data_IF_982114912628
#
_entry.id   IF_982114912628
#
_cell.length_a   1.000
_cell.length_b   1.000
_cell.length_c   1.000
_cell.angle_alpha   90.00
_cell.angle_beta   90.00
_cell.angle_gamma   90.00
#
_symmetry.space_group_name_H-M   'P 1'
#
loop_
_entity.id
_entity.type
_entity.pdbx_description
1 polymer ?
#
# COMPACT_ATOMS: atom_id res chain seq x y z
N UNK A 1 -8.74 5.40 28.73
CA UNK A 1 -8.54 6.24 30.06
C UNK A 1 -8.66 7.77 30.02
N UNK A 2 -8.61 8.46 28.86
CA UNK A 2 -8.73 9.74 28.44
C UNK A 2 -9.82 10.39 28.38
N UNK A 3 -10.76 9.75 28.46
CA UNK A 3 -12.75 10.68 28.59
C UNK A 3 -12.59 10.24 30.16
N UNK A 4 -12.40 9.05 30.18
CA UNK A 4 -12.10 9.11 31.70
C UNK A 4 -11.81 10.12 32.87
N UNK A 5 -10.81 10.28 32.50
CA UNK A 5 -9.49 11.32 33.40
C UNK A 5 -10.44 12.46 33.45
N UNK A 6 -10.89 12.57 32.16
CA UNK A 6 -11.05 14.03 31.71
C UNK A 6 -12.51 14.37 32.33
N UNK A 7 -13.37 13.20 32.77
CA UNK A 7 -14.82 13.68 32.99
C UNK A 7 -14.31 13.25 35.10
N UNK A 8 -13.52 12.89 35.37
CA UNK A 8 -13.45 13.08 36.77
C UNK A 8 -12.47 14.50 36.91
N UNK A 9 -11.25 14.89 36.21
CA UNK A 9 -11.09 16.64 36.17
C UNK A 9 -12.45 17.81 35.83
N UNK A 10 -13.18 17.44 34.90
CA UNK A 10 -14.75 18.19 35.05
C UNK A 10 -15.54 18.54 36.73
N UNK A 11 -15.39 17.29 36.93
CA UNK A 11 -16.26 16.59 38.05
C UNK A 11 -15.91 17.68 39.39
N UNK A 12 -14.14 17.94 39.02
CA UNK A 12 -13.40 18.44 40.57
C UNK A 12 -13.13 19.93 40.56
N UNK A 13 -13.72 20.43 38.73
CA UNK A 13 -13.60 21.84 38.41
C UNK A 13 -14.83 22.74 38.48
N UNK A 14 -15.56 23.09 39.53
CA UNK A 14 -16.43 23.92 40.04
C UNK A 14 -16.49 25.13 39.06
N UNK A 15 -15.07 25.76 38.66
CA UNK A 15 -15.61 26.77 38.14
C UNK A 15 -15.86 26.47 36.65
N UNK A 16 -15.74 25.19 35.64
CA UNK A 16 -16.05 25.05 34.90
C UNK A 16 -17.80 24.28 34.49
N UNK A 17 -17.89 23.88 35.75
CA UNK A 17 -19.35 23.57 36.23
C UNK A 17 -19.98 24.76 35.93
N UNK A 18 -19.94 25.75 36.68
CA UNK A 18 -20.52 27.08 37.05
C UNK A 18 -20.70 27.69 35.57
N UNK A 19 -19.70 28.00 34.87
CA UNK A 19 -19.69 28.13 33.24
C UNK A 19 -19.92 27.82 32.53
N UNK A 20 -20.91 26.31 32.32
CA UNK A 20 -21.05 25.72 31.29
C UNK A 20 -22.61 25.44 31.90
N UNK A 21 -23.20 25.34 32.99
CA UNK A 21 -24.27 25.59 34.16
C UNK A 21 -24.49 23.74 33.80
N UNK A 22 -23.72 23.24 34.80
CA UNK A 22 -23.47 21.88 34.68
C UNK A 22 -23.77 21.19 36.01
N UNK A 23 -24.54 22.02 36.75
CA UNK A 23 -24.54 21.71 38.35
C UNK A 23 -25.29 20.37 38.90
N UNK A 24 -26.39 20.78 37.77
CA UNK A 24 -27.96 20.01 37.90
C UNK A 24 -27.34 18.45 37.26
N UNK A 25 -26.56 18.16 36.15
CA UNK A 25 -26.41 17.09 35.51
C UNK A 25 -24.99 16.26 36.00
N UNK A 26 -24.17 17.31 36.45
CA UNK A 26 -22.88 16.06 36.37
C UNK A 26 -22.75 15.40 36.95
N UNK A 27 -23.51 15.44 38.79
CA UNK A 27 -22.91 14.30 39.30
C UNK A 27 -23.52 12.80 38.69
N UNK A 28 -24.70 13.47 37.67
CA UNK A 28 -25.44 11.68 37.26
C UNK A 28 -25.35 11.13 35.73
N UNK A 29 -23.70 11.93 35.33
CA UNK A 29 -22.91 11.45 34.71
C UNK A 29 -22.01 10.28 34.70
N UNK A 30 -22.03 9.20 34.29
CA UNK A 30 -21.40 8.13 34.95
C UNK A 30 -20.79 7.65 33.77
N UNK A 31 -19.50 6.78 33.42
CA UNK A 31 -18.87 6.04 32.56
C UNK A 31 -19.78 4.97 32.46
N UNK A 32 -20.01 4.27 31.47
CA UNK A 32 -20.58 3.34 30.96
C UNK A 32 -19.36 2.30 30.60
N UNK A 33 -19.58 1.00 31.32
CA UNK A 33 -18.92 0.00 30.13
C UNK A 33 -19.23 -0.75 29.12
N UNK A 34 -18.31 -0.02 28.03
CA UNK A 34 -18.82 -0.72 26.68
C UNK A 34 -17.98 -2.54 26.68
N UNK A 35 -16.79 -2.37 26.88
CA UNK A 35 -16.38 -3.94 26.74
C UNK A 35 -15.84 -4.49 28.59
N UNK A 36 -15.45 -5.39 28.85
CA UNK A 36 -14.74 -6.29 29.69
C UNK A 36 -13.71 -6.98 29.56
N UNK A 37 -12.70 -6.53 30.17
CA UNK A 37 -11.46 -7.30 30.20
C UNK A 37 -10.67 -8.18 31.21
N UNK A 38 -10.57 -9.22 31.24
CA UNK A 38 -9.98 -10.17 32.09
C UNK A 38 -8.84 -9.67 32.45
N UNK A 39 -8.83 -9.55 34.02
CA UNK A 39 -7.87 -8.47 34.78
C UNK A 39 -8.07 -7.56 35.29
N UNK A 40 -9.13 -6.59 34.56
CA UNK A 40 -9.65 -5.02 35.01
C UNK A 40 -11.03 -5.63 35.52
N UNK A 41 -11.15 -4.40 36.54
CA UNK A 41 -12.36 -4.28 37.36
C UNK A 41 -13.71 -3.82 35.79
N UNK A 42 -14.24 -3.27 36.59
CA UNK A 42 -15.90 -3.30 36.28
C UNK A 42 -16.20 -1.71 35.03
N UNK A 43 -14.58 -0.81 35.54
CA UNK A 43 -14.11 -0.13 34.46
C UNK A 43 -12.90 -0.24 33.80
N UNK A 44 -12.44 -0.32 33.12
CA UNK A 44 -10.73 -0.89 32.89
C UNK A 44 -10.64 0.38 32.75
N UNK A 45 -10.53 2.01 32.40
CA UNK A 45 -9.76 2.49 31.94
C UNK A 45 -9.60 3.67 33.56
N UNK A 46 -10.82 3.11 34.65
CA UNK A 46 -10.30 3.48 36.27
C UNK A 46 -9.34 2.85 36.42
N UNK A 47 -8.91 1.78 36.26
CA UNK A 47 -8.01 0.46 36.90
C UNK A 47 -7.05 1.25 36.33
N UNK A 48 -6.43 0.92 35.13
CA UNK A 48 -5.23 1.85 34.49
C UNK A 48 -4.72 2.80 34.92
N UNK A 49 -6.10 3.86 34.80
CA UNK A 49 -5.33 5.65 35.32
C UNK A 49 -4.77 4.81 36.64
N UNK A 50 -5.94 4.50 37.75
CA UNK A 50 -5.07 4.20 39.46
C UNK A 50 -3.52 3.17 39.55
N UNK A 51 -3.33 2.48 38.71
CA UNK A 51 -2.34 1.38 38.41
C UNK A 51 -1.14 2.40 38.19
N UNK A 52 -1.13 3.16 37.12
CA UNK A 52 0.21 3.71 36.79
C UNK A 52 0.27 5.64 37.68
N UNK A 53 -1.25 5.85 38.36
CA UNK A 53 -0.85 6.77 38.95
C UNK A 53 -1.03 7.99 38.58
N UNK A 54 -2.34 8.11 37.26
CA UNK A 54 -2.29 9.56 36.40
C UNK A 54 -3.38 10.18 36.97
N UNK A 55 -2.59 12.06 37.13
CA UNK A 55 -3.67 12.57 38.10
C UNK A 55 -4.54 13.40 37.52
N UNK A 56 -4.32 13.95 36.32
CA UNK A 56 -5.35 14.50 35.24
C UNK A 56 -4.85 14.28 34.04
N UNK A 57 -5.78 15.03 33.28
CA UNK A 57 -6.00 14.68 31.52
C UNK A 57 -4.67 15.30 30.82
N UNK A 58 -3.80 16.20 31.65
CA UNK A 58 -2.24 16.56 30.81
C UNK A 58 -1.08 15.56 31.45
N UNK A 59 -1.58 14.39 32.30
CA UNK A 59 -0.26 13.60 32.53
C UNK A 59 0.13 13.03 31.53
N UNK A 60 1.72 12.89 31.57
CA UNK A 60 2.24 12.44 30.07
C UNK A 60 2.43 11.06 29.97
N UNK A 61 1.98 10.08 30.99
CA UNK A 61 1.79 8.53 31.33
C UNK A 61 0.00 8.52 30.97
N UNK A 62 -0.41 9.18 30.36
CA UNK A 62 -2.04 9.14 30.17
C UNK A 62 -2.07 8.10 28.25
N UNK A 63 -0.95 9.15 27.29
CA UNK A 63 -1.21 8.31 26.15
C UNK A 63 -0.55 6.74 25.95
N UNK A 64 0.57 6.68 27.30
CA UNK A 64 1.12 4.94 27.00
C UNK A 64 -0.26 4.18 27.89
N UNK A 65 -0.88 4.43 28.63
CA UNK A 65 -1.91 3.92 29.54
C UNK A 65 -3.45 3.74 28.40
N UNK A 66 -3.54 4.49 27.28
CA UNK A 66 -4.26 4.36 27.06
C UNK A 66 -3.86 3.38 25.37
N UNK A 67 -2.66 3.25 24.99
CA UNK A 67 -2.82 2.22 23.94
C UNK A 67 -2.08 1.37 24.49
N UNK A 68 -2.08 0.85 26.14
CA UNK A 68 -1.77 -0.31 26.83
C UNK A 68 -3.28 -1.19 26.62
N UNK A 69 -4.12 -0.18 26.99
CA UNK A 69 -5.72 -0.61 27.31
C UNK A 69 -6.29 -1.01 26.38
N UNK A 70 -6.12 -0.24 25.25
CA UNK A 70 -6.64 -0.27 23.85
C UNK A 70 -6.20 -1.86 23.42
N UNK A 71 -4.82 -1.97 23.06
CA UNK A 71 -4.37 -3.13 22.78
C UNK A 71 -5.24 -4.54 23.72
N UNK A 72 -5.26 -4.31 24.57
CA UNK A 72 -5.11 -5.66 25.59
C UNK A 72 -7.23 -5.48 25.10
N UNK A 73 -8.15 -4.46 25.20
CA UNK A 73 -9.03 -4.68 24.86
C UNK A 73 -9.40 -5.17 23.74
N UNK A 74 -8.54 -4.66 22.79
CA UNK A 74 -8.87 -4.82 21.11
C UNK A 74 -8.49 -6.78 20.91
N UNK A 75 -7.39 -7.40 22.14
CA UNK A 75 -7.51 -8.79 21.80
C UNK A 75 -7.73 -9.29 22.47
N UNK A 76 -8.33 -9.43 23.67
CA UNK A 76 -9.34 -9.67 24.99
C UNK A 76 -10.57 -9.56 25.56
N UNK A 77 -10.78 -8.16 25.08
CA UNK A 77 -12.24 -7.54 25.40
C UNK A 77 -13.40 -8.08 25.31
N UNK A 78 -14.51 -8.44 25.65
CA UNK A 78 -15.60 -8.54 25.13
C UNK A 78 -16.60 -7.64 25.90
N UNK A 79 -17.26 -7.35 24.49
CA UNK A 79 -18.46 -6.84 24.66
C UNK A 79 -19.81 -6.48 25.50
N UNK A 80 -20.09 -5.44 26.17
CA UNK A 80 -21.06 -6.10 27.52
C UNK A 80 -22.10 -6.20 26.98
N UNK A 81 -22.34 -7.15 27.78
CA UNK A 81 -24.28 -8.04 27.71
C UNK A 81 -24.87 -7.01 27.58
N UNK A 82 -25.06 -5.72 28.09
CA UNK A 82 -25.85 -4.11 27.59
C UNK A 82 -25.79 -3.88 26.53
N UNK A 83 -24.89 -3.56 25.61
CA UNK A 83 -24.70 -3.27 24.46
C UNK A 83 -25.84 -4.12 23.67
N UNK A 84 -26.30 -3.80 22.96
CA UNK A 84 -27.72 -4.36 21.82
C UNK A 84 -26.74 -4.43 20.46
N UNK A 85 -27.28 -6.32 19.67
CA UNK A 85 -26.97 -6.61 18.90
C UNK A 85 -25.32 -7.02 19.03
N UNK A 86 -24.07 -6.83 19.60
CA UNK A 86 -23.10 -7.22 19.81
C UNK A 86 -22.48 -7.25 20.97
N UNK A 87 -23.28 -7.82 22.27
CA UNK A 87 -23.26 -7.91 23.70
C UNK A 87 -22.20 -9.64 23.17
N UNK A 88 -21.67 -10.10 24.54
CA UNK A 88 -20.93 -11.05 24.36
C UNK A 88 -19.50 -11.13 23.20
N UNK A 89 -20.22 -10.82 22.52
CA UNK A 89 -18.91 -10.59 21.20
C UNK A 89 -17.38 -10.16 21.64
N UNK A 90 -16.42 -11.11 21.23
CA UNK A 90 -15.16 -10.10 21.42
C UNK A 90 -15.11 -8.92 20.43
N UNK A 91 -13.98 -7.72 20.97
CA UNK A 91 -13.80 -6.49 20.71
C UNK A 91 -14.06 -6.75 19.12
N UNK A 92 -12.56 -7.32 18.79
CA UNK A 92 -12.03 -7.12 17.15
C UNK A 92 -13.16 -8.01 16.22
N UNK A 93 -14.12 -8.88 16.96
CA UNK A 93 -15.07 -8.56 15.72
C UNK A 93 -16.29 -7.90 15.52
N UNK A 94 -16.63 -7.58 16.83
CA UNK A 94 -17.97 -6.66 17.19
C UNK A 94 -17.80 -5.26 16.40
N UNK A 95 -16.35 -5.04 16.56
CA UNK A 95 -16.07 -3.95 15.43
C UNK A 95 -15.99 -3.75 14.13
N UNK A 96 -15.82 -4.64 13.17
CA UNK A 96 -16.02 -4.94 12.15
C UNK A 96 -17.52 -5.26 12.08
N UNK A 97 -18.26 -5.98 12.38
CA UNK A 97 -19.50 -6.34 12.24
C UNK A 97 -20.29 -4.78 12.39
N UNK A 98 -20.13 -3.65 13.56
CA UNK A 98 -20.69 -2.64 13.74
C UNK A 98 -19.94 -1.76 12.60
N UNK A 99 -18.83 -1.66 12.44
CA UNK A 99 -18.28 -0.98 10.75
C UNK A 99 -19.26 -1.14 9.34
N UNK A 100 -19.56 -2.29 9.27
CA UNK A 100 -20.28 -2.92 8.27
C UNK A 100 -21.78 -2.71 8.45
N UNK A 101 -22.39 -3.23 9.89
CA UNK A 101 -23.72 -2.40 9.69
C UNK A 101 -23.99 -0.49 9.63
N UNK A 102 -23.38 0.38 10.12
CA UNK A 102 -23.06 1.63 10.09
C UNK A 102 -22.96 2.14 8.54
N UNK A 103 -21.94 1.50 7.88
CA UNK A 103 -21.83 1.65 6.36
C UNK A 103 -23.48 1.36 5.65
N UNK A 104 -23.74 0.46 5.73
CA UNK A 104 -25.04 -0.25 5.33
C UNK A 104 -26.75 0.28 5.45
N UNK A 105 -26.57 1.13 6.76
CA UNK A 105 -27.55 1.73 7.39
C UNK A 105 -27.38 3.42 6.73
N UNK A 106 -26.77 3.86 5.96
CA UNK A 106 -26.04 5.19 5.66
C UNK A 106 -25.88 6.09 6.61
N UNK A 107 -25.37 5.16 7.66
CA UNK A 107 -25.03 6.06 9.04
C UNK A 107 -23.33 6.55 8.70
N UNK A 108 -22.19 5.65 8.48
CA UNK A 108 -21.16 6.25 7.92
C UNK A 108 -20.60 5.48 6.65
N UNK A 109 -19.59 6.07 6.10
CA UNK A 109 -18.88 6.16 4.76
C UNK A 109 -17.65 5.65 5.49
N UNK A 110 -16.73 5.19 4.65
CA UNK A 110 -15.29 4.89 4.53
C UNK A 110 -14.65 6.04 3.90
N UNK A 111 -13.67 6.75 4.43
CA UNK A 111 -12.74 7.27 4.21
C UNK A 111 -11.29 6.62 4.60
N UNK A 112 -10.22 6.75 3.40
CA UNK A 112 -9.34 6.58 3.24
C UNK A 112 -8.14 7.51 3.65
N UNK A 113 -7.39 7.03 4.60
CA UNK A 113 -6.28 8.50 5.25
C UNK A 113 -4.89 7.29 5.74
N UNK A 114 -3.73 8.08 5.58
CA UNK A 114 -2.57 7.34 6.41
C UNK A 114 -2.58 6.95 7.58
N UNK A 115 -2.35 5.82 7.75
CA UNK A 115 -1.84 5.45 8.73
C UNK A 115 -0.82 5.66 9.73
N UNK A 116 0.49 6.55 9.14
CA UNK A 116 0.96 7.42 9.65
C UNK A 116 1.38 8.73 9.39
N UNK A 117 1.13 9.60 10.34
CA UNK A 117 1.54 11.09 10.01
C UNK A 117 2.96 11.93 10.45
N UNK A 118 3.14 13.01 10.52
CA UNK A 118 3.74 13.51 9.02
C UNK A 118 3.50 12.63 7.89
N UNK A 119 2.72 12.66 7.09
CA UNK A 119 3.74 12.39 5.14
C UNK A 119 3.68 13.79 4.44
N UNK A 120 5.27 14.01 4.38
CA UNK A 120 5.74 15.33 3.77
C UNK A 120 5.99 14.99 2.69
N UNK A 121 5.60 15.63 1.28
CA UNK A 121 5.96 15.78 0.01
C UNK A 121 7.61 16.53 0.04
N UNK A 122 8.14 16.16 -1.09
CA UNK A 122 9.22 16.66 -1.56
C UNK A 122 9.32 18.10 -1.27
N UNK A 123 8.79 18.66 -1.69
CA UNK A 123 8.41 19.87 -1.76
C UNK A 123 8.09 21.10 -0.62
N UNK A 124 7.45 19.85 0.72
CA UNK A 124 7.63 20.40 1.90
C UNK A 124 6.02 20.85 2.54
N UNK A 125 4.87 20.27 1.37
CA UNK A 125 3.60 20.33 2.12
C UNK A 125 3.18 19.24 2.70
N UNK A 126 2.03 19.28 3.03
CA UNK A 126 1.39 17.60 3.38
C UNK A 126 0.58 17.12 2.59
N UNK A 127 1.09 15.69 2.57
CA UNK A 127 -0.02 15.01 1.48
C UNK A 127 -1.30 14.43 2.24
N UNK A 128 -1.99 14.41 1.01
CA UNK A 128 -3.32 14.20 1.44
C UNK A 128 -3.53 12.48 0.64
N UNK A 129 -4.77 11.59 1.32
CA UNK A 129 -4.91 10.91 0.21
C UNK A 129 -5.99 11.35 -0.71
N UNK A 130 -6.31 10.70 -1.69
CA UNK A 130 -6.65 11.30 -2.75
C UNK A 130 -7.23 9.96 -3.21
N UNK A 131 -8.85 9.74 -4.01
CA UNK A 131 -9.22 8.20 -4.79
C UNK A 131 -8.90 8.95 -6.15
N UNK A 132 -8.51 8.46 -6.95
CA UNK A 132 -8.19 8.38 -8.06
C UNK A 132 -8.86 7.46 -9.12
N UNK A 133 -9.72 8.05 -10.22
CA UNK A 133 -10.26 6.91 -11.25
C UNK A 133 -9.43 6.91 -12.38
N UNK A 134 -9.83 5.82 -13.27
CA UNK A 134 -9.52 5.45 -14.74
C UNK A 134 -7.38 5.07 -14.54
N UNK A 135 -7.40 4.64 -13.72
CA UNK A 135 -5.58 4.33 -13.52
C UNK A 135 -5.71 3.02 -14.21
N UNK A 136 -4.08 2.81 -14.54
CA UNK A 136 -3.52 1.56 -15.22
C UNK A 136 -2.55 0.72 -14.23
N UNK A 137 -3.14 -0.51 -13.92
CA UNK A 137 -2.25 -1.49 -13.25
C UNK A 137 -1.43 -1.85 -13.75
N UNK A 138 -0.04 -2.52 -13.33
CA UNK A 138 0.89 -3.77 -13.87
C UNK A 138 -0.03 -4.76 -13.15
N UNK A 139 -0.03 -5.62 -13.20
CA UNK A 139 -0.69 -6.75 -12.39
C UNK A 139 0.61 -7.31 -11.43
N UNK A 140 0.92 -7.08 -11.11
CA UNK A 140 1.99 -7.73 -10.41
C UNK A 140 1.96 -8.70 -9.37
N UNK A 141 0.26 -9.20 -8.90
CA UNK A 141 -0.45 -9.82 -8.11
C UNK A 141 -0.58 -11.18 -9.24
N UNK A 142 -0.27 -11.31 -10.34
CA UNK A 142 -0.57 -12.13 -11.36
C UNK A 142 0.24 -13.37 -11.03
N UNK A 143 -0.50 -14.55 -10.34
CA UNK A 143 0.25 -15.98 -9.64
C UNK A 143 0.75 -16.89 -11.07
N UNK A 144 0.69 -16.65 -12.26
CA UNK A 144 1.36 -17.03 -13.41
C UNK A 144 2.20 -16.92 -13.79
N UNK A 145 2.27 -15.05 -13.84
CA UNK A 145 3.57 -14.19 -14.29
C UNK A 145 4.61 -14.32 -12.73
N UNK A 146 3.89 -14.11 -11.74
CA UNK A 146 4.74 -14.35 -10.57
C UNK A 146 5.63 -15.64 -10.65
N UNK A 147 5.21 -16.65 -10.98
CA UNK A 147 5.82 -17.63 -10.95
C UNK A 147 7.41 -17.84 -12.53
N UNK A 148 6.74 -17.27 -13.01
CA UNK A 148 7.62 -16.96 -14.40
C UNK A 148 8.91 -16.39 -13.97
N UNK A 149 8.44 -15.68 -13.17
CA UNK A 149 9.68 -14.43 -12.50
C UNK A 149 10.36 -14.89 -11.99
N UNK A 150 9.68 -15.41 -10.49
CA UNK A 150 10.78 -17.02 -10.13
C UNK A 150 11.55 -18.04 -10.97
N UNK A 151 10.98 -18.32 -11.80
CA UNK A 151 11.79 -19.61 -12.49
C UNK A 151 12.68 -18.36 -13.29
N UNK A 152 12.82 -17.49 -13.75
CA UNK A 152 13.97 -16.41 -14.09
C UNK A 152 14.64 -16.16 -13.24
N UNK A 153 14.21 -15.52 -11.45
CA UNK A 153 15.16 -15.54 -10.78
C UNK A 153 16.00 -16.88 -10.25
N UNK A 154 15.48 -18.12 -10.44
CA UNK A 154 16.26 -18.87 -10.04
C UNK A 154 17.30 -19.57 -10.94
N UNK A 155 17.18 -19.33 -12.42
CA UNK A 155 18.04 -19.13 -13.41
C UNK A 155 19.56 -18.58 -13.50
N UNK A 156 18.98 -17.27 -12.60
CA UNK A 156 20.64 -16.47 -12.14
C UNK A 156 21.41 -16.65 -11.45
N UNK A 157 22.40 -15.84 -11.12
CA UNK A 157 23.30 -16.27 -10.40
C UNK A 157 23.46 -14.66 -9.89
N UNK A 158 22.69 -14.35 -8.72
CA UNK A 158 22.68 -13.38 -7.05
C UNK A 158 23.86 -13.17 -7.32
N UNK A 159 24.80 -12.17 -6.83
CA UNK A 159 25.86 -11.46 -6.42
C UNK A 159 25.88 -9.87 -5.31
N UNK A 160 26.03 -10.08 -4.08
CA UNK A 160 26.33 -11.17 -2.94
C UNK A 160 24.92 -11.89 -3.10
N UNK A 161 25.41 -13.25 -2.69
CA UNK A 161 24.23 -14.42 -2.50
C UNK A 161 22.78 -14.01 -1.53
N UNK A 162 23.40 -13.93 -0.39
CA UNK A 162 22.26 -13.01 0.52
C UNK A 162 21.38 -12.18 -0.08
N UNK A 163 21.52 -11.62 -1.14
CA UNK A 163 20.64 -10.54 -2.01
C UNK A 163 19.01 -11.06 -2.63
N UNK A 164 19.66 -12.35 -3.04
CA UNK A 164 18.54 -13.51 -3.49
C UNK A 164 17.17 -13.70 -2.79
N UNK A 165 17.40 -14.10 -1.48
CA UNK A 165 16.36 -13.99 -1.01
C UNK A 165 15.56 -12.50 -0.22
N UNK A 166 16.25 -11.31 -0.79
CA UNK A 166 15.43 -9.94 -1.12
C UNK A 166 14.80 -9.74 -2.24
N UNK A 167 14.91 -10.72 -3.36
CA UNK A 167 14.58 -10.64 -4.44
C UNK A 167 12.97 -11.80 -4.36
N UNK A 168 13.45 -12.70 -3.62
CA UNK A 168 11.85 -14.22 -3.48
C UNK A 168 10.77 -12.77 -2.70
N UNK A 169 11.51 -12.38 -1.86
CA UNK A 169 10.63 -11.93 -0.70
C UNK A 169 10.11 -10.60 -1.20
N UNK A 170 10.14 -9.81 -2.19
CA UNK A 170 9.97 -8.50 -3.11
C UNK A 170 9.01 -9.17 -4.20
N UNK A 171 9.42 -10.34 -4.96
CA UNK A 171 8.34 -11.00 -6.07
C UNK A 171 7.05 -11.62 -5.21
N UNK A 172 7.63 -12.19 -4.23
CA UNK A 172 5.86 -12.54 -3.27
C UNK A 172 4.94 -11.32 -2.74
N UNK A 173 6.07 -9.94 -2.79
CA UNK A 173 5.18 -9.05 -1.81
C UNK A 173 4.65 -7.92 -2.53
N UNK A 174 4.90 -7.66 -4.24
CA UNK A 174 4.50 -6.88 -5.34
C UNK A 174 2.91 -7.08 -4.98
N UNK A 175 2.27 -5.84 -4.80
CA UNK A 175 1.05 -6.55 -5.55
C UNK A 175 0.75 -5.30 -7.34
N UNK A 176 -0.37 -5.06 -7.44
CA UNK A 176 -0.90 -4.15 -8.43
C UNK A 176 -0.47 -2.74 -8.09
N UNK A 177 0.60 -2.47 -9.90
CA UNK A 177 1.35 -1.53 -9.15
C UNK A 177 0.61 -0.46 -10.39
N UNK A 178 0.04 0.94 -9.81
CA UNK A 178 -0.25 2.08 -10.31
C UNK A 178 0.92 2.29 -11.44
N UNK A 179 1.28 2.31 -12.71
CA UNK A 179 2.04 2.34 -13.61
C UNK A 179 1.46 3.62 -14.91
N UNK A 180 0.36 4.46 -14.61
CA UNK A 180 0.22 5.71 -14.54
C UNK A 180 0.23 6.88 -14.17
N UNK A 181 0.67 8.04 -14.94
CA UNK A 181 0.93 9.32 -14.39
C UNK A 181 0.00 10.36 -14.92
N UNK A 182 -0.34 11.35 -14.68
CA UNK A 182 -1.19 12.88 -15.46
C UNK A 182 -0.31 13.88 -15.50
N UNK A 183 1.20 13.68 -14.37
CA UNK A 183 1.76 15.14 -14.84
C UNK A 183 3.13 14.31 -14.88
N UNK A 184 4.11 14.92 -15.40
CA UNK A 184 5.52 14.37 -15.36
C UNK A 184 6.12 14.34 -16.94
N UNK A 185 7.67 14.02 -16.65
CA UNK A 185 8.36 13.49 -18.12
C UNK A 185 8.36 12.17 -18.33
N UNK A 186 7.79 11.51 -19.19
CA UNK A 186 7.66 9.83 -19.43
C UNK A 186 6.86 9.56 -20.61
N UNK A 187 6.95 8.72 -21.27
CA UNK A 187 6.54 8.03 -22.75
C UNK A 187 5.07 7.80 -21.88
N UNK A 188 3.63 8.56 -22.87
CA UNK A 188 2.36 8.66 -23.13
C UNK A 188 1.96 6.96 -23.83
N UNK A 189 0.68 6.50 -22.36
CA UNK A 189 0.11 5.28 -22.79
C UNK A 189 -0.23 4.99 -24.22
N UNK A 190 0.19 4.50 -25.00
CA UNK A 190 0.06 4.37 -26.40
C UNK A 190 -1.70 3.85 -26.94
N UNK A 191 -2.60 3.49 -25.88
CA UNK A 191 -3.98 3.04 -25.93
C UNK A 191 -5.12 4.14 -24.98
N UNK A 192 -4.17 5.16 -23.91
CA UNK A 192 -4.76 5.90 -23.27
C UNK A 192 -3.61 7.09 -22.96
N UNK A 193 -3.59 7.79 -24.87
CA UNK A 193 -3.04 9.20 -24.46
C UNK A 193 -2.92 10.46 -23.59
N UNK A 194 -3.98 9.69 -22.48
CA UNK A 194 -3.81 10.96 -21.39
C UNK A 194 -3.15 11.03 -20.29
N UNK A 195 -2.67 9.71 -20.37
CA UNK A 195 -1.55 8.58 -19.21
C UNK A 195 -0.13 9.12 -19.16
N UNK A 196 0.98 9.07 -18.93
CA UNK A 196 2.30 9.15 -19.03
C UNK A 196 2.48 7.82 -18.39
N UNK A 197 3.53 6.53 -18.59
CA UNK A 197 4.16 5.69 -18.16
C UNK A 197 4.87 5.98 -17.07
N UNK A 198 4.58 5.55 -16.06
CA UNK A 198 5.16 6.06 -14.81
C UNK A 198 6.56 5.48 -15.05
N UNK A 199 7.87 6.45 -14.37
CA UNK A 199 9.11 6.53 -15.16
C UNK A 199 9.96 5.18 -14.84
N UNK A 200 9.67 5.00 -13.87
CA UNK A 200 10.15 3.60 -12.97
C UNK A 200 9.61 1.93 -13.88
N UNK A 201 8.46 1.99 -14.23
CA UNK A 201 8.28 1.06 -15.31
C UNK A 201 8.28 1.01 -16.45
N UNK A 202 8.76 2.73 -16.89
CA UNK A 202 9.30 2.91 -18.32
C UNK A 202 10.74 2.34 -18.82
N UNK A 203 11.50 2.79 -17.49
CA UNK A 203 12.63 2.29 -17.64
C UNK A 203 13.48 0.86 -17.30
N UNK A 204 12.64 -0.12 -17.26
CA UNK A 204 13.23 -1.59 -16.93
C UNK A 204 13.15 -2.17 -18.29
N UNK A 205 12.68 -1.73 -19.23
CA UNK A 205 13.15 -2.78 -20.85
C UNK A 205 14.32 -1.94 -21.43
N UNK A 206 14.28 -1.11 -21.10
CA UNK A 206 15.58 -0.17 -21.98
C UNK A 206 16.84 -0.76 -22.88
N UNK A 207 17.17 -1.39 -21.76
CA UNK A 207 18.21 -2.36 -22.24
C UNK A 207 18.45 -3.64 -23.38
N UNK A 208 17.48 -3.72 -23.39
CA UNK A 208 16.58 -4.58 -24.32
C UNK A 208 16.35 -3.96 -25.78
N UNK A 209 15.58 -2.85 -25.31
CA UNK A 209 15.51 -1.68 -26.57
C UNK A 209 16.67 -1.31 -27.33
N UNK A 210 17.68 -1.17 -26.34
CA UNK A 210 19.07 -0.45 -27.26
C UNK A 210 19.90 -1.21 -27.59
N UNK A 211 19.36 -2.55 -27.95
CA UNK A 211 19.99 -3.77 -28.84
C UNK A 211 19.65 -3.16 -30.41
N UNK A 212 18.49 -3.25 -30.34
CA UNK A 212 17.60 -2.36 -31.81
C UNK A 212 17.61 -1.14 -32.20
N UNK A 213 17.76 -0.06 -31.82
CA UNK A 213 17.26 1.03 -31.25
C UNK A 213 17.78 2.18 -32.69
N UNK A 214 19.39 0.96 -32.99
CA UNK A 214 20.08 1.98 -34.06
C UNK A 214 19.13 1.78 -35.51
N UNK A 215 18.69 0.48 -35.40
CA UNK A 215 17.96 0.46 -36.82
C UNK A 215 16.49 0.86 -36.60
N UNK A 216 15.77 1.07 -35.67
CA UNK A 216 14.50 1.71 -35.41
C UNK A 216 14.34 2.92 -35.51
N UNK A 217 15.44 4.35 -35.46
CA UNK A 217 15.68 5.39 -35.46
C UNK A 217 15.40 6.01 -37.62
N UNK A 218 15.47 5.06 -38.11
CA UNK A 218 15.10 5.47 -39.34
C UNK A 218 13.93 4.46 -39.43
N UNK A 219 13.08 3.94 -39.44
CA UNK A 219 11.94 3.47 -39.78
C UNK A 219 11.01 4.70 -39.33
N UNK A 220 9.86 4.06 -39.68
CA UNK A 220 8.72 4.78 -39.80
C UNK A 220 7.82 4.32 -38.63
N UNK A 221 7.83 5.21 -37.68
CA UNK A 221 6.80 4.91 -36.32
C UNK A 221 5.60 3.82 -36.85
N UNK A 222 4.83 4.04 -38.01
CA UNK A 222 3.57 3.53 -38.12
C UNK A 222 3.70 1.77 -38.48
N UNK A 223 4.80 1.66 -38.82
CA UNK A 223 5.15 0.23 -39.33
C UNK A 223 5.99 -0.38 -37.88
N UNK A 224 6.27 0.66 -36.73
CA UNK A 224 6.82 0.15 -35.44
C UNK A 224 5.56 -0.46 -34.37
N UNK A 225 4.78 -1.36 -34.95
CA UNK A 225 3.45 -1.75 -34.23
C UNK A 225 3.79 -3.00 -33.22
N UNK A 226 2.68 -3.41 -32.51
CA UNK A 226 2.99 -4.51 -31.63
C UNK A 226 3.40 -5.68 -32.00
N UNK A 227 3.04 -5.75 -33.72
CA UNK A 227 3.18 -7.40 -33.91
C UNK A 227 4.70 -7.23 -34.69
N UNK A 228 5.23 -6.12 -34.95
CA UNK A 228 6.74 -6.13 -35.21
C UNK A 228 7.46 -6.50 -34.19
N UNK A 229 7.32 -6.04 -32.83
CA UNK A 229 8.09 -6.10 -31.62
C UNK A 229 7.77 -7.49 -31.13
N UNK A 230 6.59 -8.05 -31.35
CA UNK A 230 6.48 -9.70 -31.19
C UNK A 230 7.21 -10.57 -31.72
N UNK A 231 7.05 -9.92 -33.19
CA UNK A 231 8.22 -10.89 -34.03
C UNK A 231 9.39 -11.02 -33.59
N UNK A 232 10.04 -9.36 -33.08
CA UNK A 232 11.80 -9.05 -33.05
C UNK A 232 12.11 -10.12 -31.71
N UNK A 233 10.99 -9.65 -30.85
CA UNK A 233 11.89 -10.10 -29.10
C UNK A 233 11.02 -11.41 -29.13
N UNK A 234 10.11 -11.88 -28.99
CA UNK A 234 9.50 -13.02 -28.87
C UNK A 234 9.64 -14.22 -30.32
N UNK A 235 10.01 -13.81 -31.67
CA UNK A 235 9.65 -14.83 -32.13
C UNK A 235 8.47 -15.15 -32.76
N UNK A 236 7.12 -14.60 -32.20
CA UNK A 236 5.85 -14.70 -32.88
C UNK A 236 5.27 -13.96 -34.09
N UNK A 237 5.87 -15.12 -34.87
CA UNK A 237 4.71 -14.73 -36.63
C UNK A 237 3.01 -13.78 -36.47
N UNK A 238 3.25 -12.81 -37.19
CA UNK A 238 2.22 -12.25 -37.33
C UNK A 238 1.90 -11.63 -38.97
N UNK A 239 0.78 -11.52 -39.38
CA UNK A 239 0.81 -11.35 -40.75
C UNK A 239 0.37 -9.68 -41.03
N UNK A 240 0.23 -9.09 -39.87
CA UNK A 240 -0.13 -7.33 -39.40
C UNK A 240 1.78 -7.02 -39.24
N UNK A 241 2.95 -7.37 -39.27
CA UNK A 241 4.29 -7.16 -39.14
C UNK A 241 4.28 -6.45 -40.73
N UNK A 242 4.59 -5.14 -40.85
CA UNK A 242 4.58 -4.39 -41.92
C UNK A 242 5.95 -3.72 -42.62
N UNK A 243 6.89 -4.39 -42.02
CA UNK A 243 8.36 -4.61 -42.05
C UNK A 243 9.39 -5.61 -42.83
N UNK A 244 9.71 -5.66 -43.80
CA UNK A 244 9.85 -7.06 -44.68
C UNK A 244 10.53 -7.55 -43.71
N UNK A 245 10.38 -8.87 -44.21
CA UNK A 245 11.54 -10.62 -43.92
C UNK A 245 12.22 -10.10 -43.54
N UNK A 246 13.28 -10.10 -44.36
CA UNK A 246 14.94 -9.34 -44.45
C UNK A 246 15.36 -8.42 -43.45
N UNK A 247 15.11 -7.47 -43.43
CA UNK A 247 15.00 -6.29 -42.83
C UNK A 247 14.69 -6.96 -40.93
N UNK A 248 13.31 -7.87 -40.70
CA UNK A 248 12.75 -8.23 -39.52
C UNK A 248 14.31 -9.32 -38.89
N UNK A 249 14.56 -9.83 -39.71
CA UNK A 249 15.48 -10.84 -39.70
C UNK A 249 16.75 -9.71 -38.92
N UNK A 250 17.78 -9.09 -39.50
CA UNK A 250 18.71 -8.49 -39.12
C UNK A 250 18.36 -7.94 -37.75
N UNK A 251 17.31 -7.54 -37.44
CA UNK A 251 17.04 -6.75 -35.99
C UNK A 251 16.98 -7.80 -35.36
N UNK A 252 16.29 -8.89 -35.56
CA UNK A 252 16.13 -10.35 -34.65
C UNK A 252 17.32 -10.84 -34.58
N UNK A 253 18.31 -11.00 -35.39
CA UNK A 253 19.60 -11.41 -35.24
C UNK A 253 20.39 -10.62 -34.23
N UNK A 254 20.33 -9.47 -34.26
CA UNK A 254 20.87 -8.34 -33.47
C UNK A 254 20.83 -8.23 -31.94
N UNK A 255 19.38 -8.24 -31.80
CA UNK A 255 18.81 -8.61 -30.89
C UNK A 255 18.89 -10.07 -29.85
N UNK A 256 18.73 -11.02 -30.61
CA UNK A 256 19.53 -12.07 -29.90
C UNK A 256 20.82 -12.64 -29.72
N UNK A 257 21.87 -11.69 -30.45
CA UNK A 257 23.10 -11.96 -29.97
C UNK A 257 23.37 -10.75 -28.79
N UNK A 258 22.93 -9.71 -28.18
CA UNK A 258 22.80 -8.72 -27.52
C UNK A 258 21.82 -9.27 -25.85
N UNK A 259 20.79 -10.07 -26.42
CA UNK A 259 19.95 -10.32 -25.78
C UNK A 259 19.58 -11.80 -25.09
N UNK A 260 19.46 -12.87 -24.29
CA UNK A 260 19.66 -11.65 -22.63
C UNK A 260 20.93 -11.25 -22.13
N UNK A 261 20.60 -10.78 -21.80
CA UNK A 261 22.15 -9.80 -20.75
C UNK A 261 23.04 -10.64 -19.89
N UNK A 262 24.35 -10.64 -20.86
CA UNK A 262 25.60 -11.30 -19.57
C UNK A 262 25.58 -11.11 -17.96
N UNK A 263 25.32 -9.97 -17.96
CA UNK A 263 25.62 -9.41 -16.79
C UNK A 263 24.96 -8.09 -16.16
N UNK A 264 24.34 -7.51 -15.27
CA UNK A 264 23.18 -6.31 -14.59
C UNK A 264 23.99 -6.22 -13.61
N UNK A 265 24.89 -4.85 -13.68
CA UNK A 265 24.92 -3.97 -12.00
C UNK A 265 23.89 -3.50 -11.88
N UNK A 266 23.86 -3.15 -10.17
CA UNK A 266 23.04 -2.31 -10.16
C UNK A 266 23.43 -2.14 -8.45
N UNK A 267 22.48 -1.34 -7.67
CA UNK A 267 22.65 -1.28 -5.86
C UNK A 267 22.02 -1.66 -5.28
N UNK A 268 21.90 -2.45 -4.43
CA UNK A 268 21.21 -3.24 -3.01
C UNK A 268 19.62 -2.53 -3.09
N UNK A 269 19.36 -1.25 -2.81
CA UNK A 269 18.20 -0.35 -2.26
C UNK A 269 17.51 -0.56 -3.89
N UNK A 270 18.05 -0.77 -5.20
CA UNK A 270 17.02 -1.48 -6.22
C UNK A 270 16.07 -2.24 -5.75
N UNK A 271 16.53 -3.27 -5.48
CA UNK A 271 16.61 -4.58 -5.05
C UNK A 271 14.55 -4.99 -5.04
N UNK A 272 14.21 -3.55 -3.80
CA UNK A 272 12.71 -3.86 -3.57
C UNK A 272 11.80 -3.10 -4.56
N UNK A 273 12.15 -2.15 -5.78
CA UNK A 273 11.70 -1.59 -6.60
C UNK A 273 12.21 -2.03 -7.88
N UNK A 274 12.96 -1.21 -8.59
CA UNK A 274 13.16 -0.93 -9.81
C UNK A 274 14.09 -2.41 -10.35
N UNK A 275 15.02 -3.30 -10.08
CA UNK A 275 14.78 -4.69 -10.07
C UNK A 275 14.13 -6.18 -9.96
N UNK A 276 12.95 -5.80 -8.85
CA UNK A 276 12.09 -6.45 -8.88
C UNK A 276 11.49 -6.33 -10.24
N UNK A 277 11.11 -5.07 -10.78
CA UNK A 277 9.86 -4.40 -11.73
C UNK A 277 10.67 -5.17 -12.63
N UNK A 278 11.87 -5.27 -13.35
CA UNK A 278 13.17 -5.29 -14.35
C UNK A 278 12.76 -7.17 -14.53
N UNK A 279 12.81 -7.58 -13.33
CA UNK A 279 12.24 -9.27 -13.19
C UNK A 279 11.16 -9.64 -13.76
N UNK A 280 10.10 -8.93 -13.16
CA UNK A 280 8.50 -9.05 -13.81
C UNK A 280 8.70 -9.03 -15.51
N UNK A 281 9.25 -7.81 -15.76
CA UNK A 281 9.49 -7.55 -17.32
C UNK A 281 9.96 -8.24 -18.54
N UNK A 282 11.28 -8.46 -17.57
CA UNK A 282 12.19 -9.60 -18.46
C UNK A 282 11.69 -10.75 -18.68
N UNK A 283 10.93 -11.40 -17.22
CA UNK A 283 10.07 -12.79 -17.29
C UNK A 283 8.80 -12.91 -18.58
N UNK A 284 8.61 -11.84 -19.61
CA UNK A 284 7.72 -11.71 -20.24
C UNK A 284 8.56 -11.45 -21.54
N UNK A 285 9.46 -11.20 -21.84
CA UNK A 285 10.37 -11.01 -23.47
C UNK A 285 10.80 -12.55 -23.16
#
# INVERSE_FOLDING_TARGET
PADYIALQDLKNNKELIAKYHLEDIIDDVNPINVCSVKGYGEIPAAEIIEKLGIKDQNDPKLHDATNELYKVEHRKGIISEHIPEYGGKKVAIAREEFKADMIDKNMATTMYDFAERPVICRCGEDCVVKIMDNQWFLKYSDEEWTAKTHEVLNGETIIPKEVKNNFEYYIDWLDDWACSRNVGLGTRLPWDNQWLIEPLTDSTIYMSYYTIAKYLRNMNADDLNPAFFDKVLLDIDSDDVKVDDETVKEIQDEFNYWYPLDWRLSAKDLVGNHLSFLMFHHSAI
#
